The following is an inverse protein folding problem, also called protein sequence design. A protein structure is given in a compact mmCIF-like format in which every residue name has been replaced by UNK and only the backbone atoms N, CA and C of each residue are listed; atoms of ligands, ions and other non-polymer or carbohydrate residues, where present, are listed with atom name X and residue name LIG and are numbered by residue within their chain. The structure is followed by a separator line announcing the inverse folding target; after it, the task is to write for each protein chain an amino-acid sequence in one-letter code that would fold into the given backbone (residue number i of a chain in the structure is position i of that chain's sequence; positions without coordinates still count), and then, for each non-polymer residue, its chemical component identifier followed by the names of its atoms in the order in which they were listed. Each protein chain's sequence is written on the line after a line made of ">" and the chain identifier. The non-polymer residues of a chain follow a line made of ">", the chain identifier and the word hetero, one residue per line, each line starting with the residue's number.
data_IF_192822629368
#
_entry.id   IF_192822629368
#
_cell.length_a   1.000
_cell.length_b   1.000
_cell.length_c   1.000
_cell.angle_alpha   90.00
_cell.angle_beta   90.00
_cell.angle_gamma   90.00
#
_symmetry.space_group_name_H-M   'P 1'
#
loop_
_entity.id
_entity.type
_entity.pdbx_description
1 polymer ?
#
# COMPACT_ATOMS: atom_id res chain seq x y z
N UNK A 1 56.45 13.38 -9.53
CA UNK A 1 55.13 14.04 -9.20
C UNK A 1 53.93 13.73 -9.49
N UNK A 2 53.48 12.61 -9.18
CA UNK A 2 53.24 12.04 -7.66
C UNK A 2 51.61 13.81 -8.07
N UNK A 3 50.68 13.39 -8.28
CA UNK A 3 49.29 13.38 -7.79
C UNK A 3 48.24 12.52 -7.25
N UNK A 4 48.11 11.65 -6.46
CA UNK A 4 46.59 11.96 -5.45
C UNK A 4 46.15 13.07 -5.46
N UNK A 5 45.03 12.61 -5.26
CA UNK A 5 43.70 11.80 -5.02
C UNK A 5 42.73 12.75 -5.28
N UNK A 6 40.90 12.20 -5.39
CA UNK A 6 39.48 12.62 -5.39
C UNK A 6 39.03 11.34 -4.55
N UNK A 7 39.11 10.98 -3.30
CA UNK A 7 38.19 9.98 -2.40
C UNK A 7 36.71 11.03 -2.87
N UNK A 8 35.84 10.15 -3.27
CA UNK A 8 34.09 10.53 -3.16
C UNK A 8 33.71 10.09 -1.76
N UNK A 9 33.85 10.98 -1.31
CA UNK A 9 33.23 10.99 0.38
C UNK A 9 31.90 10.46 0.62
N UNK A 10 32.18 9.00 0.68
CA UNK A 10 31.06 8.04 1.55
C UNK A 10 30.14 8.94 1.95
N UNK A 11 28.85 9.32 1.82
CA UNK A 11 27.76 9.71 2.53
C UNK A 11 27.75 8.74 3.69
N UNK A 12 27.22 9.37 4.92
CA UNK A 12 26.89 8.41 5.84
C UNK A 12 25.53 7.68 5.71
N UNK A 13 26.21 6.43 5.26
CA UNK A 13 25.15 4.89 5.71
C UNK A 13 24.47 5.30 6.61
N UNK A 14 23.24 6.08 7.46
CA UNK A 14 22.96 5.88 8.62
C UNK A 14 22.19 4.35 8.51
N UNK A 15 23.06 3.38 9.00
CA UNK A 15 22.38 2.08 9.63
C UNK A 15 21.52 2.32 10.77
N UNK A 16 20.55 2.97 10.41
CA UNK A 16 19.59 2.24 11.33
C UNK A 16 18.98 1.23 11.60
N UNK A 17 19.60 0.40 12.56
CA UNK A 17 18.97 -1.10 12.64
C UNK A 17 17.66 -1.02 13.33
N UNK A 18 16.67 -1.04 12.71
CA UNK A 18 14.75 -0.78 12.53
C UNK A 18 14.73 -2.23 12.73
N UNK A 19 14.77 -2.73 14.25
CA UNK A 19 13.98 -4.04 14.19
C UNK A 19 12.60 -4.23 14.08
N UNK A 20 12.35 -4.98 13.18
CA UNK A 20 11.25 -5.31 12.81
C UNK A 20 10.26 -5.15 14.07
N UNK A 21 9.05 -3.95 14.17
CA UNK A 21 8.39 -3.93 15.38
C UNK A 21 7.30 -5.49 14.56
N UNK A 22 7.20 -6.24 15.29
CA UNK A 22 6.53 -7.46 15.17
C UNK A 22 6.36 -7.57 16.79
N UNK A 23 4.64 -8.08 16.64
CA UNK A 23 3.63 -8.39 17.63
C UNK A 23 4.90 -9.80 18.83
N UNK A 24 4.18 -9.66 19.70
CA UNK A 24 4.18 -10.79 20.49
C UNK A 24 4.46 -12.22 19.56
N UNK A 25 3.34 -12.70 18.64
CA UNK A 25 3.10 -13.92 17.71
C UNK A 25 3.92 -13.42 16.15
N UNK A 26 5.01 -12.80 16.23
CA UNK A 26 5.63 -12.27 14.89
C UNK A 26 5.07 -11.86 14.05
N UNK A 27 3.93 -11.19 14.00
CA UNK A 27 3.07 -10.28 13.26
C UNK A 27 3.57 -8.89 13.12
N UNK A 28 3.46 -8.41 11.45
CA UNK A 28 3.74 -7.09 11.48
C UNK A 28 2.09 -6.42 11.35
N UNK A 29 2.10 -5.18 12.08
CA UNK A 29 0.79 -4.78 11.99
C UNK A 29 1.06 -3.43 10.84
N UNK A 30 0.36 -3.22 10.35
CA UNK A 30 -0.03 -2.07 9.50
C UNK A 30 -1.65 -1.46 8.63
N UNK A 31 -1.86 -0.03 8.39
CA UNK A 31 -3.02 0.17 7.98
C UNK A 31 -2.63 1.01 6.58
N UNK A 32 -3.93 0.54 6.16
CA UNK A 32 -4.29 1.48 4.29
C UNK A 32 -4.86 2.10 4.32
N UNK A 33 -5.38 3.26 3.64
CA UNK A 33 -6.29 4.07 3.85
C UNK A 33 -6.35 4.59 2.24
N UNK A 34 -7.74 4.36 1.25
CA UNK A 34 -7.95 4.78 0.18
C UNK A 34 -9.15 5.36 -0.09
N UNK A 35 -9.66 6.52 -0.28
CA UNK A 35 -10.62 6.99 -0.12
C UNK A 35 -11.73 6.66 1.23
N UNK A 36 -12.68 6.02 1.40
CA UNK A 36 -13.03 6.27 2.35
C UNK A 36 -13.13 4.93 3.14
N UNK A 37 -11.96 3.93 2.21
CA UNK A 37 -12.03 2.36 2.54
C UNK A 37 -10.27 2.62 3.56
N UNK A 38 -10.64 1.78 4.65
CA UNK A 38 -9.55 1.58 5.75
C UNK A 38 -9.57 0.31 6.16
N UNK A 39 -7.96 -0.38 5.60
CA UNK A 39 -7.74 -1.73 5.52
C UNK A 39 -6.81 -1.75 6.53
N UNK A 40 -6.77 -2.75 8.16
CA UNK A 40 -5.95 -2.78 8.78
C UNK A 40 -5.60 -4.50 8.22
N UNK A 41 -3.77 -4.64 8.23
CA UNK A 41 -2.99 -5.92 8.23
C UNK A 41 -2.50 -5.98 8.67
N UNK A 42 -2.37 -7.39 9.26
CA UNK A 42 -0.97 -8.34 9.82
C UNK A 42 -0.76 -9.27 8.74
N UNK A 43 0.54 -9.28 8.69
CA UNK A 43 0.85 -9.92 7.77
C UNK A 43 2.35 -11.03 8.77
N UNK A 44 2.23 -12.56 8.39
CA UNK A 44 3.01 -13.45 9.04
C UNK A 44 3.77 -14.28 8.04
N UNK A 45 5.35 -14.68 8.23
CA UNK A 45 5.62 -15.74 7.34
C UNK A 45 4.84 -17.01 7.62
N UNK A 46 4.66 -17.38 6.51
CA UNK A 46 3.40 -18.70 6.41
C UNK A 46 3.75 -19.32 4.69
N UNK A 47 2.51 -19.19 4.57
CA UNK A 47 1.69 -20.27 3.30
C UNK A 47 1.15 -19.29 2.16
N UNK A 48 1.19 -18.04 2.08
CA UNK A 48 0.69 -17.35 1.09
C UNK A 48 -0.98 -17.02 1.01
N UNK A 49 -0.88 -17.61 2.15
CA UNK A 49 -3.06 -17.32 2.76
C UNK A 49 -3.33 -16.18 2.98
N UNK A 50 -4.05 -15.66 1.77
CA UNK A 50 -4.75 -14.09 1.81
C UNK A 50 -5.82 -14.17 2.43
N UNK A 51 -6.19 -13.79 3.75
CA UNK A 51 -7.83 -13.12 3.89
C UNK A 51 -8.60 -12.32 4.01
N UNK A 52 -9.35 -12.62 4.04
CA UNK A 52 -9.79 -10.44 3.57
C UNK A 52 -11.58 -10.99 4.60
N UNK A 53 -11.85 -10.12 5.72
CA UNK A 53 -12.79 -10.23 6.66
C UNK A 53 -12.98 -11.66 6.75
N UNK A 54 -12.69 -12.89 6.50
CA UNK A 54 -12.47 -14.02 7.30
C UNK A 54 -12.86 -14.60 6.05
N UNK A 55 -13.01 -14.29 4.78
CA UNK A 55 -13.51 -14.59 3.62
C UNK A 55 -11.98 -14.95 2.57
N UNK A 56 -11.90 -16.18 2.23
CA UNK A 56 -10.74 -16.01 0.39
C UNK A 56 -10.79 -14.91 0.10
N UNK A 57 -9.79 -14.77 -0.46
CA UNK A 57 -9.60 -13.50 -1.77
C UNK A 57 -10.83 -13.21 -2.67
N UNK A 58 -10.53 -14.81 -3.24
CA UNK A 58 -11.21 -14.99 -4.52
C UNK A 58 -13.05 -14.60 -4.54
N UNK A 59 -13.01 -15.16 -2.89
CA UNK A 59 -14.64 -14.97 -3.11
C UNK A 59 -15.11 -13.92 -2.20
N UNK A 60 -14.36 -13.04 -1.73
CA UNK A 60 -14.33 -11.58 -1.39
C UNK A 60 -14.52 -10.55 -2.80
N UNK A 61 -13.26 -10.53 -3.68
CA UNK A 61 -13.22 -9.93 -4.61
C UNK A 61 -13.72 -10.82 -5.78
N UNK A 62 -14.81 -10.75 -6.06
CA UNK A 62 -15.08 -11.27 -7.20
C UNK A 62 -14.46 -10.74 -8.92
N UNK A 63 -13.73 -9.74 -8.79
CA UNK A 63 -13.25 -8.97 -10.24
C UNK A 63 -11.84 -9.81 -9.88
N UNK A 64 -11.21 -10.29 -10.76
CA UNK A 64 -9.56 -10.85 -11.11
C UNK A 64 -8.67 -9.36 -11.23
N UNK A 65 -9.06 -8.41 -11.48
CA UNK A 65 -8.61 -6.88 -11.54
C UNK A 65 -8.18 -6.57 -10.12
N UNK A 66 -9.00 -7.01 -9.15
CA UNK A 66 -8.87 -6.23 -7.94
C UNK A 66 -7.81 -7.82 -7.05
N UNK A 67 -8.38 -8.60 -7.80
CA UNK A 67 -6.90 -9.78 -6.56
C UNK A 67 -5.86 -9.16 -7.49
N UNK A 68 -5.73 -8.87 -8.61
CA UNK A 68 -3.81 -8.76 -9.12
C UNK A 68 -3.70 -7.05 -8.69
N UNK A 69 -4.41 -6.28 -8.48
CA UNK A 69 -3.94 -4.96 -7.81
C UNK A 69 -3.30 -5.11 -6.40
N UNK A 70 -3.92 -6.25 -5.10
CA UNK A 70 -3.37 -6.53 -3.99
C UNK A 70 -2.06 -7.69 -4.30
N UNK A 71 -1.89 -8.76 -5.46
CA UNK A 71 -0.38 -9.52 -5.57
C UNK A 71 0.22 -8.70 -5.97
N UNK A 72 0.09 -7.25 -6.62
CA UNK A 72 0.99 -6.47 -6.81
C UNK A 72 2.33 -6.29 -6.04
N UNK A 73 1.90 -6.17 -5.01
CA UNK A 73 2.77 -6.04 -3.78
C UNK A 73 3.90 -6.87 -3.09
N UNK A 74 3.15 -8.01 -3.84
CA UNK A 74 4.27 -9.28 -3.66
C UNK A 74 5.10 -9.41 -4.85
N UNK A 75 4.51 -9.59 -5.70
CA UNK A 75 5.19 -9.57 -7.28
C UNK A 75 6.34 -8.57 -7.04
N UNK A 76 6.20 -7.61 -6.51
CA UNK A 76 7.38 -6.69 -7.03
C UNK A 76 8.65 -6.67 -5.31
N UNK A 77 8.08 -7.51 -4.95
CA UNK A 77 9.32 -7.61 -3.56
C UNK A 77 9.55 -9.67 -3.86
N UNK A 78 9.10 -9.81 -5.15
CA UNK A 78 9.61 -11.13 -5.20
C UNK A 78 9.18 -12.16 -4.00
N UNK A 79 8.51 -12.04 -3.41
CA UNK A 79 7.72 -12.41 -2.30
C UNK A 79 6.82 -13.33 -2.39
N UNK A 80 6.35 -14.15 -3.32
CA UNK A 80 5.09 -14.79 -3.49
C UNK A 80 5.17 -15.87 -2.88
N UNK A 81 3.95 -16.49 -2.71
CA UNK A 81 3.97 -18.02 -1.34
C UNK A 81 4.99 -17.47 0.47
N UNK A 82 5.30 -16.34 0.59
CA UNK A 82 6.30 -16.47 1.80
C UNK A 82 5.42 -16.18 2.83
N UNK A 83 4.33 -15.32 2.48
CA UNK A 83 3.81 -14.33 3.59
C UNK A 83 2.16 -15.09 3.77
N UNK A 84 1.44 -15.09 4.80
CA UNK A 84 0.24 -14.98 5.06
C UNK A 84 0.14 -14.10 5.27
N UNK A 85 -1.71 -13.50 5.02
CA UNK A 85 -2.00 -12.14 4.87
C UNK A 85 -3.62 -12.37 5.98
N UNK A 86 -3.39 -11.73 6.42
CA UNK A 86 -4.94 -11.14 7.31
C UNK A 86 -5.37 -9.39 7.39
N UNK A 87 -6.55 -9.50 6.63
CA UNK A 87 -6.90 -7.87 6.18
C UNK A 87 -8.56 -7.78 6.77
N UNK A 88 -8.73 -7.05 7.52
CA UNK A 88 -10.12 -6.43 8.08
C UNK A 88 -10.04 -5.36 7.14
N UNK A 89 -11.27 -4.98 6.53
CA UNK A 89 -11.31 -3.72 5.56
C UNK A 89 -12.92 -3.37 6.41
N UNK A 90 -13.21 -1.99 6.27
CA UNK A 90 -14.35 -1.14 6.05
C UNK A 90 -14.50 -0.10 5.52
N UNK A 91 -15.86 0.42 5.18
CA UNK A 91 -15.57 1.49 4.37
C UNK A 91 -15.71 1.57 2.98
N UNK A 92 -15.99 2.57 2.18
CA UNK A 92 -16.05 2.14 0.54
C UNK A 92 -16.75 1.37 -0.30
N UNK A 93 -15.82 1.12 -1.36
CA UNK A 93 -16.32 0.16 -2.36
C UNK A 93 -15.14 -0.89 -2.43
N UNK A 94 -15.55 -1.98 -3.26
CA UNK A 94 -14.78 -3.11 -3.36
C UNK A 94 -13.15 -2.49 -4.33
N UNK A 95 -13.20 -1.82 -4.86
CA UNK A 95 -12.06 -1.01 -5.66
C UNK A 95 -11.50 -0.10 -4.89
N UNK A 96 -12.23 0.92 -3.73
CA UNK A 96 -11.18 1.67 -2.73
C UNK A 96 -10.62 0.68 -1.61
N UNK A 97 -11.18 -0.53 -1.25
CA UNK A 97 -10.57 -1.45 -0.48
C UNK A 97 -9.72 -2.30 -1.16
N UNK A 98 -8.91 -2.95 -2.29
CA UNK A 98 -8.61 -3.55 -2.62
C UNK A 98 -7.06 -2.49 -2.51
N UNK A 99 -7.24 -1.41 -3.09
CA UNK A 99 -6.46 -0.51 -2.91
C UNK A 99 -5.65 0.11 -1.60
N UNK A 100 -6.79 0.02 -0.85
CA UNK A 100 -6.29 0.14 0.89
C UNK A 100 -5.67 -1.04 1.37
N UNK A 101 -6.07 -2.08 0.89
CA UNK A 101 -4.98 -3.46 1.18
C UNK A 101 -4.29 -3.33 0.45
N UNK A 102 -3.94 -3.37 -0.84
CA UNK A 102 -2.42 -3.02 -1.36
C UNK A 102 -1.37 -1.86 -0.77
N UNK A 103 -2.00 -1.27 -0.25
CA UNK A 103 -1.07 -0.21 0.40
C UNK A 103 -1.03 -0.61 2.02
N UNK A 104 -1.50 -0.69 2.89
CA UNK A 104 -1.19 -1.77 4.18
C UNK A 104 -0.34 -2.67 4.11
N UNK A 105 -0.71 -3.71 3.07
CA UNK A 105 0.63 -5.13 2.84
C UNK A 105 1.79 -4.66 2.74
N UNK A 106 2.24 -3.20 1.83
CA UNK A 106 3.25 -2.37 1.38
C UNK A 106 4.18 -2.14 2.77
N UNK A 107 3.28 -1.71 3.23
CA UNK A 107 3.30 -1.05 4.44
C UNK A 107 3.99 -2.45 5.79
N UNK A 108 3.21 -3.02 5.71
CA UNK A 108 3.78 -4.55 6.90
C UNK A 108 4.80 -4.91 6.26
N UNK A 109 5.26 -4.77 4.93
CA UNK A 109 6.48 -6.09 4.36
C UNK A 109 7.46 -5.00 4.68
N UNK A 110 7.57 -3.70 4.79
CA UNK A 110 8.54 -3.12 5.09
C UNK A 110 8.60 -2.81 6.52
N UNK A 111 7.77 -3.05 7.46
CA UNK A 111 8.23 -3.10 9.09
C UNK A 111 8.57 -4.38 9.30
N UNK A 112 8.41 -5.27 8.48
CA UNK A 112 9.02 -6.73 8.48
C UNK A 112 10.38 -7.15 7.96
N UNK A 113 10.79 -6.31 6.99
CA UNK A 113 12.13 -6.19 6.34
C UNK A 113 12.25 -5.25 5.87
N UNK A 114 13.53 -4.20 6.27
CA UNK A 114 13.48 -2.95 5.96
C UNK A 114 14.20 -3.02 4.27
N UNK A 115 14.64 -3.88 3.95
CA UNK A 115 15.26 -4.14 2.36
C UNK A 115 14.05 -4.01 1.13
N UNK A 116 13.11 -4.40 1.23
CA UNK A 116 11.96 -4.01 0.70
C UNK A 116 11.19 -2.84 0.61
N UNK A 117 11.71 -1.61 1.18
CA UNK A 117 11.41 -0.27 1.42
C UNK A 117 12.13 0.31 -0.47
N UNK A 118 12.91 0.04 -0.44
CA UNK A 118 13.57 0.68 -1.90
C UNK A 118 12.90 0.50 -2.87
N UNK A 119 12.30 -1.19 -3.26
CA UNK A 119 11.50 -1.72 -4.38
C UNK A 119 10.46 -1.11 -4.17
N UNK A 120 9.60 -1.13 -3.05
CA UNK A 120 8.21 -0.52 -3.10
C UNK A 120 8.21 0.75 -2.89
N UNK A 121 9.13 1.62 -2.56
CA UNK A 121 9.32 3.01 -3.14
C UNK A 121 9.04 3.59 -4.18
N UNK A 122 10.04 2.64 -5.16
CA UNK A 122 10.46 2.64 -6.56
C UNK A 122 9.23 2.37 -7.54
N UNK A 123 8.47 1.56 -6.84
CA UNK A 123 7.01 1.08 -7.58
C UNK A 123 5.80 2.09 -7.06
N UNK A 124 6.39 2.86 -5.98
CA UNK A 124 5.27 3.86 -5.73
C UNK A 124 3.72 3.56 -4.31
N UNK A 125 3.93 1.66 -4.14
CA UNK A 125 3.37 1.92 -3.13
C UNK A 125 3.01 1.82 -2.14
N UNK A 126 4.19 3.02 -1.18
CA UNK A 126 4.61 3.37 -0.33
C UNK A 126 3.78 5.03 -0.23
N UNK A 127 3.16 5.14 -0.96
CA UNK A 127 2.58 6.77 -1.00
C UNK A 127 0.89 6.21 -0.73
N UNK A 128 0.68 6.67 -0.14
CA UNK A 128 -1.18 7.49 -0.15
C UNK A 128 -1.77 7.69 -1.33
N UNK A 129 -2.91 6.92 -2.11
CA UNK A 129 -3.47 7.77 -2.87
C UNK A 129 -4.60 8.64 -2.15
N UNK A 130 -4.18 9.86 -2.10
CA UNK A 130 -4.66 11.15 -2.05
C UNK A 130 -5.97 11.27 -2.95
N UNK A 131 -6.48 10.69 -3.52
CA UNK A 131 -8.28 10.75 -3.99
C UNK A 131 -9.24 10.67 -3.03
N UNK A 132 -9.95 11.46 -3.44
CA UNK A 132 -10.95 11.67 -1.90
C UNK A 132 -11.89 12.75 -3.20
N UNK A 133 -13.47 12.62 -2.93
CA UNK A 133 -14.47 12.67 -3.32
C UNK A 133 -14.68 14.11 -3.17
N UNK A 134 -14.40 15.54 -4.25
CA UNK A 134 -14.67 16.46 -4.10
C UNK A 134 -15.94 17.22 -3.51
N UNK A 135 -16.33 17.79 -2.66
CA UNK A 135 -17.27 18.56 -2.20
C UNK A 135 -18.41 18.63 -3.60
N UNK A 136 -19.71 18.82 -3.53
CA UNK A 136 -20.32 20.02 -4.19
C UNK A 136 -20.28 21.00 -3.97
N UNK A 137 -19.92 21.74 -4.68
CA UNK A 137 -19.52 23.56 -5.21
C UNK A 137 -21.18 24.19 -4.75
N UNK A 138 -21.30 24.83 -4.31
CA UNK A 138 -22.37 26.08 -4.23
C UNK A 138 -22.92 26.49 -5.85
N UNK A 139 -23.99 26.54 -6.41
CA UNK A 139 -24.09 27.26 -8.07
C UNK A 139 -23.97 25.98 -8.86
N UNK A 140 -23.92 24.42 -8.39
CA UNK A 140 -23.22 23.59 -9.28
C UNK A 140 -23.95 22.46 -9.22
N UNK A 141 -24.50 21.53 -10.36
CA UNK A 141 -25.15 20.20 -10.05
C UNK A 141 -24.47 19.08 -9.41
N UNK A 142 -22.57 19.23 -9.81
CA UNK A 142 -21.96 18.55 -8.73
C UNK A 142 -20.15 19.21 -8.88
N UNK A 143 -19.50 18.65 -8.28
CA UNK A 143 -18.32 19.00 -7.20
C UNK A 143 -17.42 19.96 -8.58
N UNK A 144 -17.56 19.97 -10.05
CA UNK A 144 -16.94 20.86 -11.60
C UNK A 144 -17.91 21.04 -12.12
N UNK A 145 -19.25 20.18 -12.53
CA UNK A 145 -19.57 20.10 -13.82
C UNK A 145 -20.82 21.73 -13.64
N UNK A 146 -20.79 22.57 -14.41
CA UNK A 146 -21.29 23.68 -14.17
C UNK A 146 -23.01 23.72 -14.88
N UNK A 147 -24.00 24.47 -14.46
CA UNK A 147 -25.25 24.57 -15.90
C UNK A 147 -24.59 24.94 -17.02
N UNK A 148 -25.27 24.50 -18.39
CA UNK A 148 -25.14 25.77 -19.25
C UNK A 148 -25.73 27.22 -19.88
N UNK A 149 -23.85 28.25 -19.44
CA UNK A 149 -24.52 29.58 -20.00
C UNK A 149 -24.62 29.90 -21.46
N UNK A 150 -25.27 30.79 -21.48
CA UNK A 150 -25.47 31.24 -22.58
C UNK A 150 -25.07 33.18 -22.33
N UNK A 151 -24.44 33.91 -22.91
CA UNK A 151 -24.05 35.08 -23.25
C UNK A 151 -24.70 35.69 -23.76
N UNK A 152 -25.95 36.36 -23.61
CA UNK A 152 -26.24 37.46 -24.53
C UNK A 152 -26.33 38.70 -23.81
#
# INVERSE_FOLDING_TARGET
>A
MMAEVEEAVSAPTVELDEKPKLDNLGRAYSTGKRKDAVARVWIKKGSGKITVNKKPLEKYFARPTLQMIIQQAFSVTNAEDQFDVMATVKGGGLSGQAGAVRHGMSKALTIFDGEFRSVLKAAGFLTRDSRVVERKKYGKPKARRSFQFSKR
#
